data_IF_230609601525
#
_entry.id   IF_230609601525
#
_cell.length_a   1.000
_cell.length_b   1.000
_cell.length_c   1.000
_cell.angle_alpha   90.00
_cell.angle_beta   90.00
_cell.angle_gamma   90.00
#
_symmetry.space_group_name_H-M   'P 1'
#
loop_
_entity.id
_entity.type
_entity.pdbx_description
1 polymer ?
#
# COMPACT_ATOMS: atom_id res chain seq x y z
N UNK A 1 7.16 18.80 77.67
CA UNK A 1 7.70 17.60 78.92
C UNK A 1 7.11 16.09 78.64
N UNK A 2 6.99 15.10 77.90
CA UNK A 2 8.64 14.32 77.72
C UNK A 2 8.97 13.34 76.84
N UNK A 3 9.60 12.53 76.09
CA UNK A 3 9.98 11.62 75.76
C UNK A 3 9.50 10.41 75.50
N UNK A 4 8.21 10.05 75.52
CA UNK A 4 7.47 8.49 75.52
C UNK A 4 6.62 8.75 73.96
N UNK A 5 6.06 9.52 73.48
CA UNK A 5 5.42 9.51 72.05
C UNK A 5 6.27 9.46 70.91
N UNK A 6 7.41 8.96 70.53
CA UNK A 6 7.92 8.54 69.37
C UNK A 6 8.37 7.18 69.28
N UNK A 7 7.79 6.35 70.05
CA UNK A 7 8.06 5.04 70.17
C UNK A 7 7.13 4.01 69.81
N UNK A 8 5.87 4.49 69.74
CA UNK A 8 4.94 4.22 69.36
C UNK A 8 4.41 3.85 68.00
N UNK A 9 4.93 4.16 67.11
CA UNK A 9 4.44 4.44 65.79
C UNK A 9 5.57 3.54 64.49
N UNK A 10 6.29 3.53 65.09
CA UNK A 10 7.35 2.57 64.45
C UNK A 10 7.19 0.78 64.55
N UNK A 11 6.24 0.20 65.40
CA UNK A 11 5.67 -0.82 65.42
C UNK A 11 4.77 -1.81 64.92
N UNK A 12 4.60 -1.04 63.92
CA UNK A 12 3.08 -0.95 63.03
C UNK A 12 4.11 -1.76 61.50
N UNK A 13 4.77 -1.77 61.27
CA UNK A 13 5.30 -2.00 60.10
C UNK A 13 6.83 -2.95 59.92
N UNK A 14 6.23 -4.06 60.99
CA UNK A 14 7.85 -4.36 61.17
C UNK A 14 7.40 -6.39 61.54
N UNK A 15 6.44 -6.17 61.09
CA UNK A 15 5.43 -7.80 61.71
C UNK A 15 4.62 -8.04 60.14
N UNK A 16 5.89 -8.38 59.36
CA UNK A 16 5.25 -9.88 58.24
C UNK A 16 6.32 -10.17 57.83
N UNK A 17 7.69 -9.73 57.71
CA UNK A 17 9.18 -10.38 57.41
C UNK A 17 9.49 -11.07 58.45
N UNK A 18 8.68 -11.82 58.48
CA UNK A 18 9.52 -13.61 59.08
C UNK A 18 8.16 -14.73 59.04
N UNK A 19 7.98 -14.95 58.21
CA UNK A 19 7.14 -16.26 57.72
C UNK A 19 6.91 -16.59 56.12
N UNK A 20 7.87 -16.38 55.32
CA UNK A 20 7.54 -17.16 53.81
C UNK A 20 8.86 -18.05 53.83
N UNK A 21 9.08 -19.00 54.75
CA UNK A 21 9.77 -20.13 54.84
C UNK A 21 9.25 -21.34 54.47
N UNK A 22 8.11 -21.58 54.61
CA UNK A 22 6.88 -22.88 54.63
C UNK A 22 6.05 -23.15 53.87
N UNK A 23 5.63 -21.77 52.92
CA UNK A 23 4.89 -21.85 51.94
C UNK A 23 5.21 -22.31 50.59
N UNK A 24 6.40 -22.70 50.06
CA UNK A 24 7.40 -22.95 49.33
C UNK A 24 7.10 -24.73 48.72
N UNK A 25 6.59 -25.72 50.25
CA UNK A 25 6.42 -26.87 49.54
C UNK A 25 4.53 -27.42 49.45
N UNK A 26 3.91 -26.94 49.12
CA UNK A 26 2.75 -26.27 49.32
C UNK A 26 1.99 -26.19 47.95
N UNK A 27 2.92 -25.98 46.69
CA UNK A 27 2.41 -25.26 45.54
C UNK A 27 2.74 -26.32 44.64
N UNK A 28 2.26 -26.40 43.37
CA UNK A 28 2.15 -28.04 42.48
C UNK A 28 3.19 -27.35 41.16
N UNK A 29 3.71 -25.94 41.29
CA UNK A 29 4.44 -25.44 40.28
C UNK A 29 5.64 -25.37 41.20
N UNK A 30 6.85 -26.14 40.23
CA UNK A 30 7.92 -26.00 41.08
C UNK A 30 9.00 -24.84 40.56
N UNK A 31 9.29 -23.90 41.46
CA UNK A 31 10.24 -22.88 41.87
C UNK A 31 11.39 -23.04 41.83
N UNK A 32 12.86 -23.69 41.13
CA UNK A 32 14.36 -23.49 41.28
C UNK A 32 14.15 -24.89 42.31
N UNK A 33 14.62 -25.67 41.31
CA UNK A 33 15.95 -27.05 41.82
C UNK A 33 17.27 -26.88 40.87
N UNK A 34 17.99 -26.92 41.80
CA UNK A 34 19.60 -26.67 41.34
C UNK A 34 19.53 -27.66 40.14
N UNK A 35 20.40 -27.42 38.96
CA UNK A 35 20.61 -28.46 38.37
C UNK A 35 22.13 -28.02 37.79
N UNK A 36 22.99 -28.44 37.58
CA UNK A 36 24.09 -27.98 37.20
C UNK A 36 24.63 -28.41 35.99
N UNK A 37 25.41 -27.39 35.59
CA UNK A 37 25.12 -26.67 33.65
C UNK A 37 25.45 -28.13 33.02
N UNK A 38 24.27 -28.71 32.22
CA UNK A 38 24.28 -29.63 31.30
C UNK A 38 24.30 -28.34 29.99
N UNK A 39 26.03 -29.36 29.43
CA UNK A 39 26.26 -28.88 28.22
C UNK A 39 25.63 -27.17 27.10
N UNK A 40 25.64 -26.40 27.67
CA UNK A 40 25.65 -25.20 26.21
C UNK A 40 25.79 -25.97 25.28
N UNK A 41 25.02 -26.19 24.11
CA UNK A 41 25.20 -26.12 22.82
C UNK A 41 25.80 -25.29 22.45
N UNK A 42 27.05 -25.55 21.77
CA UNK A 42 27.70 -24.42 20.96
C UNK A 42 26.87 -23.31 20.46
N UNK A 43 27.30 -22.27 20.42
CA UNK A 43 26.66 -21.25 19.86
C UNK A 43 27.46 -21.53 18.04
N UNK A 44 26.71 -22.04 17.80
CA UNK A 44 26.42 -22.67 16.50
C UNK A 44 25.45 -21.03 15.88
N UNK A 45 25.41 -20.78 14.84
CA UNK A 45 24.97 -18.84 14.62
C UNK A 45 23.43 -19.96 14.53
N UNK A 46 22.29 -20.01 15.40
CA UNK A 46 21.42 -19.73 15.14
C UNK A 46 20.98 -19.00 13.82
N UNK A 47 20.67 -19.33 12.82
CA UNK A 47 20.31 -18.67 11.56
C UNK A 47 19.13 -19.47 11.69
N UNK A 48 18.37 -18.32 11.78
CA UNK A 48 16.59 -18.33 11.44
C UNK A 48 16.15 -18.90 10.64
N UNK A 49 15.44 -20.23 10.40
CA UNK A 49 14.81 -20.93 9.58
C UNK A 49 13.53 -20.74 8.48
N UNK A 50 13.52 -19.49 8.72
CA UNK A 50 11.85 -18.88 8.76
C UNK A 50 12.51 -17.65 7.47
N UNK A 51 13.75 -16.91 7.34
CA UNK A 51 14.07 -16.00 6.65
C UNK A 51 14.26 -16.74 5.31
N UNK A 52 13.89 -17.74 4.58
CA UNK A 52 14.47 -18.15 3.31
C UNK A 52 13.58 -16.58 2.35
N UNK A 53 13.58 -15.52 2.47
CA UNK A 53 13.69 -14.29 1.43
C UNK A 53 15.43 -15.13 0.94
N UNK A 54 15.13 -15.55 -0.17
CA UNK A 54 16.61 -15.80 -1.28
C UNK A 54 16.77 -14.47 -1.54
N UNK A 55 17.65 -13.62 -1.10
CA UNK A 55 18.14 -12.43 -1.48
C UNK A 55 18.13 -12.67 -2.95
N UNK A 56 18.00 -11.38 -3.67
CA UNK A 56 17.98 -11.73 -5.12
C UNK A 56 19.53 -11.33 -5.42
N UNK A 57 20.51 -12.37 -5.71
CA UNK A 57 21.99 -11.43 -5.85
C UNK A 57 21.67 -10.81 -7.16
N UNK A 58 22.33 -9.96 -7.61
CA UNK A 58 23.13 -9.10 -9.16
C UNK A 58 23.78 -10.29 -9.55
N UNK A 59 22.77 -10.47 -10.65
CA UNK A 59 24.02 -11.33 -11.78
C UNK A 59 25.47 -11.17 -12.99
N UNK A 60 25.75 -12.25 -12.44
CA UNK A 60 27.67 -12.16 -12.80
C UNK A 60 27.33 -11.61 -14.31
N UNK A 61 26.30 -12.25 -14.65
CA UNK A 61 26.24 -11.74 -16.60
C UNK A 61 25.81 -10.57 -17.27
N UNK A 62 25.31 -9.72 -16.27
CA UNK A 62 25.21 -8.38 -16.00
C UNK A 62 25.79 -7.52 -15.22
N UNK A 63 27.35 -7.70 -14.94
CA UNK A 63 28.45 -6.80 -14.32
C UNK A 63 29.09 -6.08 -15.43
N UNK A 64 28.76 -4.76 -15.24
CA UNK A 64 29.47 -4.02 -15.59
C UNK A 64 28.42 -3.50 -16.91
N UNK A 65 27.30 -4.21 -17.44
CA UNK A 65 26.45 -3.54 -18.48
C UNK A 65 25.36 -3.04 -17.97
N UNK A 66 25.63 -1.91 -19.18
CA UNK A 66 24.50 -0.68 -18.60
C UNK A 66 23.30 -1.18 -19.61
N UNK A 67 22.22 -0.32 -19.44
CA UNK A 67 20.54 -0.80 -19.74
C UNK A 67 20.64 0.97 -20.28
N UNK A 68 19.38 0.65 -21.21
CA UNK A 68 18.77 1.70 -21.73
C UNK A 68 17.86 2.33 -21.03
N UNK A 69 17.61 3.70 -20.35
CA UNK A 69 16.24 4.77 -19.86
C UNK A 69 16.16 5.76 -20.80
N UNK A 70 14.70 5.86 -20.88
CA UNK A 70 14.04 6.86 -21.96
C UNK A 70 14.40 8.22 -20.97
N UNK A 71 14.33 9.13 -21.87
CA UNK A 71 14.46 10.71 -21.51
C UNK A 71 13.12 10.80 -21.30
N UNK A 72 13.36 11.96 -19.74
CA UNK A 72 12.09 12.12 -19.34
C UNK A 72 10.78 12.89 -20.08
N UNK A 73 9.87 12.56 -19.85
CA UNK A 73 8.26 13.38 -20.55
C UNK A 73 7.93 13.90 -19.71
N UNK A 74 7.05 14.85 -20.27
CA UNK A 74 6.25 15.65 -19.64
C UNK A 74 4.78 15.02 -18.87
N UNK A 75 4.11 15.32 -17.69
CA UNK A 75 3.23 14.72 -16.89
C UNK A 75 2.17 15.22 -16.94
N UNK A 76 1.72 15.71 -18.17
CA UNK A 76 0.26 16.84 -18.49
C UNK A 76 -1.01 16.08 -17.56
N UNK A 77 -1.24 14.90 -17.32
CA UNK A 77 -2.53 13.87 -16.85
C UNK A 77 -1.58 13.16 -16.16
N UNK A 78 -2.14 13.05 -14.75
CA UNK A 78 -2.29 11.99 -14.07
C UNK A 78 -3.40 11.15 -13.54
N UNK A 79 -4.43 10.71 -14.55
CA UNK A 79 -5.75 10.78 -14.40
C UNK A 79 -6.07 9.64 -13.80
N UNK A 80 -5.35 8.46 -13.56
CA UNK A 80 -5.52 7.41 -12.88
C UNK A 80 -4.82 7.22 -11.42
N UNK A 81 -4.96 6.37 -10.58
CA UNK A 81 -4.09 6.13 -9.46
C UNK A 81 -2.72 6.01 -9.66
N UNK A 82 -2.10 5.33 -11.06
CA UNK A 82 -1.04 5.19 -11.86
C UNK A 82 -0.62 6.02 -12.57
N UNK A 83 -1.39 7.39 -12.61
CA UNK A 83 -0.76 7.90 -13.91
C UNK A 83 -1.88 7.40 -15.08
N UNK A 84 -2.36 6.37 -15.26
CA UNK A 84 -2.87 6.12 -17.01
C UNK A 84 -3.45 5.17 -16.69
N UNK A 85 -3.96 4.56 -17.63
CA UNK A 85 -5.11 3.42 -17.27
C UNK A 85 -4.25 1.82 -17.04
N UNK A 86 -3.24 1.72 -18.00
CA UNK A 86 -2.24 0.99 -17.57
C UNK A 86 -1.28 0.62 -16.56
N UNK A 87 -1.22 1.57 -15.77
CA UNK A 87 -0.74 1.89 -14.52
C UNK A 87 0.87 2.05 -14.93
N UNK A 88 1.20 2.35 -16.51
CA UNK A 88 2.50 2.49 -16.96
C UNK A 88 2.74 3.87 -17.09
N UNK A 89 3.47 4.96 -16.02
CA UNK A 89 4.01 5.87 -16.79
C UNK A 89 5.75 5.43 -16.10
N UNK A 90 6.62 5.80 -16.95
CA UNK A 90 7.85 5.42 -17.51
C UNK A 90 8.59 6.22 -16.38
N UNK A 91 9.10 7.59 -17.44
CA UNK A 91 10.03 8.30 -16.51
C UNK A 91 9.20 9.53 -16.88
N UNK A 92 9.10 10.63 -15.79
CA UNK A 92 8.46 12.23 -16.32
C UNK A 92 9.95 12.73 -15.92
N UNK A 93 8.89 14.42 -16.07
CA UNK A 93 9.85 15.58 -15.79
C UNK A 93 9.03 15.92 -14.54
N UNK A 94 9.65 15.86 -13.30
CA UNK A 94 8.92 16.54 -12.02
C UNK A 94 9.93 16.42 -10.95
N UNK A 95 9.46 17.51 -10.20
CA UNK A 95 10.38 18.11 -8.69
C UNK A 95 12.10 18.01 -9.34
N UNK A 96 12.15 18.95 -10.58
CA UNK A 96 13.96 19.46 -11.21
C UNK A 96 14.37 19.73 -9.14
N UNK A 97 14.13 20.90 -8.62
CA UNK A 97 14.71 21.10 -7.37
C UNK A 97 14.82 20.32 -6.13
N UNK A 98 13.39 19.09 -6.24
CA UNK A 98 13.35 18.62 -5.42
C UNK A 98 13.19 19.17 -3.55
N UNK A 99 12.27 20.03 -3.70
CA UNK A 99 11.99 21.53 -2.63
C UNK A 99 10.73 21.01 -2.04
N UNK A 100 10.47 21.65 -1.33
CA UNK A 100 8.41 21.37 -0.92
C UNK A 100 8.32 22.82 -1.36
N UNK A 101 7.29 22.54 -2.20
CA UNK A 101 6.44 23.90 -2.76
C UNK A 101 5.55 24.92 -2.49
N UNK A 102 4.88 23.84 -1.43
CA UNK A 102 3.41 23.60 -0.60
C UNK A 102 2.90 22.25 0.34
N UNK A 103 1.98 22.94 0.86
CA UNK A 103 1.34 21.65 1.74
C UNK A 103 -0.01 22.41 2.10
N UNK A 104 -0.73 21.63 1.94
CA UNK A 104 -2.43 21.56 2.32
C UNK A 104 -2.71 20.31 2.72
N UNK A 105 -3.47 21.15 4.18
CA UNK A 105 -4.54 20.04 4.82
C UNK A 105 -5.88 19.76 3.83
N UNK A 106 -6.16 18.34 3.57
CA UNK A 106 -6.93 17.57 2.60
C UNK A 106 -8.37 17.34 3.14
N UNK A 107 -8.16 17.58 4.80
CA UNK A 107 -9.11 16.77 5.70
C UNK A 107 -8.67 15.63 6.70
N UNK A 108 -9.84 14.50 6.72
CA UNK A 108 -9.25 13.60 7.88
C UNK A 108 -8.04 12.58 7.75
N UNK A 109 -6.61 12.46 8.27
CA UNK A 109 -5.64 11.36 8.26
C UNK A 109 -6.37 10.45 8.85
N UNK A 110 -5.19 9.43 8.79
CA UNK A 110 -5.20 7.89 9.15
C UNK A 110 -5.16 7.76 10.60
N UNK A 111 -6.34 7.02 11.38
CA UNK A 111 -6.49 6.80 12.53
C UNK A 111 -6.73 5.34 12.47
N UNK A 112 -7.43 4.80 14.04
CA UNK A 112 -7.60 3.62 14.31
C UNK A 112 -9.00 2.96 13.39
N UNK A 113 -9.83 3.72 13.14
CA UNK A 113 -11.40 3.24 12.36
C UNK A 113 -11.28 3.98 11.18
N UNK A 114 -10.36 4.56 10.55
CA UNK A 114 -9.76 5.37 9.27
C UNK A 114 -8.65 5.28 8.42
N UNK A 115 -8.30 5.24 7.21
CA UNK A 115 -6.89 5.06 6.45
C UNK A 115 -6.68 6.00 5.28
N UNK A 116 -5.68 6.81 5.13
CA UNK A 116 -5.32 7.39 3.81
C UNK A 116 -4.96 6.29 2.84
N UNK A 117 -5.70 6.09 2.10
CA UNK A 117 -4.91 5.11 1.13
C UNK A 117 -5.14 5.33 -0.32
N UNK A 118 -6.31 6.13 -1.19
CA UNK A 118 -6.20 6.80 -2.19
C UNK A 118 -4.89 7.22 -3.16
N UNK A 119 -4.05 6.78 -3.92
CA UNK A 119 -3.16 7.41 -4.87
C UNK A 119 -4.05 8.80 -5.38
N UNK A 120 -2.89 9.94 -5.77
CA UNK A 120 -3.38 11.16 -5.86
C UNK A 120 -3.24 11.17 -7.53
N UNK A 121 -4.69 11.65 -8.30
CA UNK A 121 -4.72 12.21 -9.53
C UNK A 121 -5.04 13.46 -10.00
N UNK A 122 -4.73 13.74 -11.26
CA UNK A 122 -4.90 15.17 -11.53
C UNK A 122 -4.90 15.30 -12.65
N UNK A 123 -5.49 16.19 -13.38
CA UNK A 123 -6.11 16.76 -14.85
C UNK A 123 -6.78 18.22 -14.39
N UNK A 124 -5.98 18.71 -15.90
CA UNK A 124 -6.75 20.44 -15.98
C UNK A 124 -6.39 21.59 -15.06
N UNK A 125 -5.40 21.24 -14.21
CA UNK A 125 -4.83 22.07 -13.62
C UNK A 125 -5.38 21.78 -12.13
N UNK A 126 -6.33 20.61 -11.61
CA UNK A 126 -6.35 19.91 -10.61
C UNK A 126 -5.91 19.11 -10.23
N UNK A 127 -5.73 19.03 -8.44
CA UNK A 127 -5.35 17.86 -7.90
C UNK A 127 -6.95 17.14 -7.17
N UNK A 128 -6.69 15.99 -7.58
CA UNK A 128 -8.25 15.32 -6.50
C UNK A 128 -7.64 14.30 -5.74
N UNK A 129 -8.24 14.44 -4.50
CA UNK A 129 -7.99 13.27 -3.57
C UNK A 129 -8.89 12.66 -2.47
N UNK A 130 -8.89 11.56 -1.84
CA UNK A 130 -9.46 11.11 -1.10
C UNK A 130 -8.87 11.18 0.68
N UNK A 131 -9.57 11.48 1.34
CA UNK A 131 -9.03 11.54 2.68
C UNK A 131 -9.72 10.33 3.75
N UNK A 132 -9.42 9.71 4.67
CA UNK A 132 -10.00 9.19 5.51
C UNK A 132 -11.40 9.07 6.00
N UNK A 133 -12.09 9.79 5.97
CA UNK A 133 -13.23 9.63 6.00
C UNK A 133 -14.01 10.19 5.00
N UNK A 134 -13.37 9.41 3.74
CA UNK A 134 -14.24 9.10 2.15
C UNK A 134 -14.77 10.91 1.50
N UNK A 135 -13.98 11.97 2.20
CA UNK A 135 -14.03 13.42 1.61
C UNK A 135 -13.33 13.56 0.45
N UNK A 136 -13.56 13.89 -0.16
CA UNK A 136 -13.00 14.10 -1.86
C UNK A 136 -12.56 15.57 -2.00
N UNK A 137 -11.02 15.80 -2.41
CA UNK A 137 -10.69 17.63 -1.86
C UNK A 137 -10.51 17.71 -3.63
N UNK A 138 -10.84 19.01 -4.31
CA UNK A 138 -10.17 19.50 -5.37
C UNK A 138 -9.46 20.75 -4.88
N UNK A 139 -8.40 20.23 -5.60
CA UNK A 139 -6.73 21.60 -5.13
C UNK A 139 -6.20 21.92 -6.95
N UNK A 140 -5.63 22.97 -6.49
CA UNK A 140 -5.30 23.64 -7.76
C UNK A 140 -4.32 23.45 -7.80
N UNK A 141 -3.47 22.64 -8.49
CA UNK A 141 -2.13 22.06 -8.78
C UNK A 141 -1.01 23.10 -8.58
N UNK A 142 -1.01 24.38 -9.19
CA UNK A 142 -0.19 25.50 -9.19
C UNK A 142 0.18 26.11 -7.28
N UNK A 143 -0.96 26.56 -6.98
CA UNK A 143 -1.20 27.23 -5.70
C UNK A 143 -1.47 26.41 -4.48
N UNK A 144 -2.19 24.80 -4.68
CA UNK A 144 -2.27 24.34 -3.40
C UNK A 144 -3.72 24.92 -2.91
N UNK A 145 -4.60 26.01 -3.70
CA UNK A 145 -5.66 25.95 -2.78
C UNK A 145 -6.87 25.15 -3.28
N UNK A 146 -7.34 24.98 -2.04
CA UNK A 146 -8.87 24.12 -2.24
C UNK A 146 -9.77 25.21 -3.42
N UNK A 147 -10.49 24.08 -4.30
CA UNK A 147 -11.33 24.53 -4.99
C UNK A 147 -12.52 24.41 -4.74
N UNK A 148 -12.96 22.91 -3.89
CA UNK A 148 -14.18 22.23 -3.90
C UNK A 148 -14.08 20.89 -3.09
N UNK A 149 -15.02 20.81 -2.12
CA UNK A 149 -14.90 19.64 -1.09
C UNK A 149 -16.21 18.76 -1.15
N UNK A 150 -16.16 17.41 -1.67
CA UNK A 150 -17.54 16.71 -1.53
C UNK A 150 -17.15 15.33 -0.81
N UNK A 151 -18.58 15.07 -0.36
CA UNK A 151 -18.35 13.83 0.39
C UNK A 151 -19.28 12.34 -0.09
N UNK A 152 -18.72 11.11 -0.10
CA UNK A 152 -18.96 10.13 -0.86
C UNK A 152 -19.63 9.28 0.71
N UNK A 153 -19.43 9.43 2.02
CA UNK A 153 -20.28 9.06 2.91
C UNK A 153 -21.52 9.07 2.81
N UNK A 154 -22.33 7.96 3.33
CA UNK A 154 -23.34 7.79 3.42
C UNK A 154 -23.93 7.75 4.43
N UNK A 155 -25.18 8.73 4.99
CA UNK A 155 -25.44 9.06 6.58
C UNK A 155 -26.49 8.01 7.07
N UNK A 156 -25.61 7.92 8.80
CA UNK A 156 -25.97 6.66 9.41
C UNK A 156 -27.59 6.15 9.02
N UNK A 157 -28.54 7.18 9.19
CA UNK A 157 -30.14 6.59 8.58
C UNK A 157 -30.22 5.58 8.04
N UNK A 158 -29.73 5.16 7.47
CA UNK A 158 -30.05 4.07 6.27
C UNK A 158 -29.47 2.88 6.73
N UNK A 159 -28.51 3.03 8.08
CA UNK A 159 -28.27 1.58 8.62
C UNK A 159 -29.54 0.91 9.88
N UNK A 160 -30.31 0.22 9.51
CA UNK A 160 -31.31 -0.36 10.11
C UNK A 160 -31.24 -0.18 11.92
N UNK A 161 -32.34 -0.45 12.33
CA UNK A 161 -32.61 -0.17 13.98
C UNK A 161 -31.66 -0.58 14.01
N UNK A 162 -30.94 -0.45 15.56
CA UNK A 162 -30.14 -0.80 16.40
C UNK A 162 -30.82 -0.66 18.02
N UNK A 163 -31.16 -1.76 18.45
CA UNK A 163 -31.98 -2.45 19.42
C UNK A 163 -31.38 -2.26 20.35
N UNK A 164 -31.19 -1.97 21.63
CA UNK A 164 -30.60 -1.74 23.03
C UNK A 164 -28.72 -2.04 22.57
N UNK A 165 -28.24 -0.89 21.44
CA UNK A 165 -27.08 -0.84 21.49
C UNK A 165 -26.24 -1.89 21.01
N UNK A 166 -26.92 -3.13 20.74
CA UNK A 166 -26.25 -4.05 19.78
C UNK A 166 -27.41 -4.00 18.29
N UNK A 167 -26.08 -4.23 17.39
CA UNK A 167 -26.56 -4.40 15.61
C UNK A 167 -27.51 -5.44 15.71
N UNK A 168 -28.30 -5.89 15.04
CA UNK A 168 -29.15 -7.20 14.74
C UNK A 168 -28.47 -6.96 13.51
N UNK A 169 -27.48 -6.59 12.70
CA UNK A 169 -27.25 -7.17 11.11
C UNK A 169 -25.49 -7.17 10.93
N UNK A 170 -25.08 -8.22 10.50
CA UNK A 170 -23.79 -8.36 9.76
C UNK A 170 -23.13 -6.99 8.98
N UNK A 171 -23.55 -5.26 9.54
CA UNK A 171 -23.50 -4.68 8.71
C UNK A 171 -22.08 -3.72 9.88
N UNK A 172 -20.88 -3.77 8.99
CA UNK A 172 -19.68 -3.34 9.56
C UNK A 172 -20.48 -1.54 10.03
N UNK A 173 -20.67 -1.31 11.66
CA UNK A 173 -20.83 0.12 12.17
C UNK A 173 -19.07 0.86 12.01
N UNK A 174 -18.16 0.05 11.33
CA UNK A 174 -16.84 0.86 11.28
C UNK A 174 -16.78 1.73 9.90
N UNK A 175 -15.92 2.75 9.62
CA UNK A 175 -15.86 3.65 8.64
C UNK A 175 -15.78 3.14 7.34
N UNK A 176 -15.95 3.13 6.48
CA UNK A 176 -15.28 2.75 4.81
C UNK A 176 -14.31 2.79 4.50
N UNK A 177 -13.66 2.05 4.85
CA UNK A 177 -12.00 1.23 4.55
C UNK A 177 -11.97 1.25 2.67
N UNK A 178 -10.83 2.00 2.11
CA UNK A 178 -10.21 1.61 1.44
C UNK A 178 -11.32 2.29 0.38
N UNK A 179 -10.92 2.16 -1.10
CA UNK A 179 -11.47 3.67 -2.18
C UNK A 179 -10.75 4.30 -2.78
N UNK A 180 -10.78 5.14 -3.83
CA UNK A 180 -9.92 5.68 -4.18
C UNK A 180 -10.61 6.71 -5.33
N UNK A 181 -9.99 7.73 -6.03
CA UNK A 181 -10.00 8.66 -6.81
C UNK A 181 -9.46 8.09 -8.44
N UNK A 182 -10.15 8.10 -9.26
CA UNK A 182 -9.67 8.53 -10.81
C UNK A 182 -10.35 9.67 -11.37
N UNK A 183 -9.92 10.42 -12.39
CA UNK A 183 -10.48 11.91 -13.36
C UNK A 183 -10.45 11.54 -14.87
N UNK A 184 -11.66 11.54 -15.08
CA UNK A 184 -11.54 11.76 -16.84
C UNK A 184 -12.61 12.43 -17.41
N UNK A 185 -12.00 13.04 -18.95
CA UNK A 185 -13.36 13.95 -19.33
C UNK A 185 -13.75 14.61 -18.86
N UNK A 186 -13.67 14.96 -18.13
CA UNK A 186 -14.02 16.43 -16.59
C UNK A 186 -15.01 15.58 -15.46
N UNK A 187 -14.92 14.75 -15.73
CA UNK A 187 -15.95 13.94 -14.20
C UNK A 187 -14.38 12.99 -13.43
N UNK A 188 -15.01 13.19 -11.61
CA UNK A 188 -13.78 12.41 -10.94
C UNK A 188 -15.07 11.18 -10.27
N UNK A 189 -14.36 9.86 -10.63
CA UNK A 189 -15.08 9.10 -10.23
C UNK A 189 -14.42 8.10 -8.68
N UNK A 190 -15.25 7.96 -7.69
CA UNK A 190 -14.97 7.98 -6.41
C UNK A 190 -15.48 6.88 -6.50
N UNK A 191 -14.70 5.13 -5.77
CA UNK A 191 -14.73 4.24 -5.04
C UNK A 191 -14.60 4.14 -3.38
N UNK A 192 -15.94 3.80 -3.06
CA UNK A 192 -15.65 3.70 -1.73
C UNK A 192 -15.76 2.52 -0.45
N UNK A 193 -15.66 2.75 0.24
CA UNK A 193 -15.58 1.02 1.50
C UNK A 193 -16.97 1.17 1.88
N UNK A 194 -17.67 2.93 2.06
CA UNK A 194 -19.43 2.62 1.88
C UNK A 194 -20.34 2.27 1.26
N UNK A 195 -20.00 1.10 0.20
CA UNK A 195 -20.34 0.41 -0.77
C UNK A 195 -21.13 1.25 -2.09
N UNK A 196 -20.34 3.04 -2.11
CA UNK A 196 -21.01 3.21 -3.35
C UNK A 196 -19.89 3.61 -4.23
N UNK A 197 -20.53 3.81 -5.61
CA UNK A 197 -19.46 4.45 -6.47
C UNK A 197 -20.14 5.55 -7.27
N UNK A 198 -19.52 6.53 -7.16
CA UNK A 198 -19.62 8.06 -7.18
C UNK A 198 -19.40 8.70 -8.14
N UNK A 199 -19.38 9.71 -9.16
CA UNK A 199 -19.03 10.41 -9.63
C UNK A 199 -19.38 12.19 -9.82
N UNK A 200 -18.66 13.08 -9.56
CA UNK A 200 -18.70 14.57 -9.77
C UNK A 200 -18.23 14.76 -10.99
N UNK A 201 -18.61 16.27 -10.97
CA UNK A 201 -18.15 16.92 -11.98
C UNK A 201 -17.13 17.57 -11.32
N UNK A 202 -15.91 17.56 -12.13
CA UNK A 202 -14.37 17.77 -12.12
C UNK A 202 -14.72 19.17 -11.54
N UNK A 203 -15.12 20.20 -12.03
CA UNK A 203 -14.98 21.90 -11.83
C UNK A 203 -15.70 21.94 -10.73
N UNK A 204 -16.63 21.63 -10.09
CA UNK A 204 -18.06 22.05 -9.49
C UNK A 204 -17.51 20.94 -8.22
N UNK A 205 -17.70 19.99 -8.33
CA UNK A 205 -17.82 19.15 -7.20
C UNK A 205 -19.06 18.21 -6.99
N UNK A 206 -20.21 19.14 -8.12
CA UNK A 206 -21.86 18.20 -7.79
C UNK A 206 -21.63 17.01 -8.35
N UNK A 207 -22.63 16.01 -7.50
CA UNK A 207 -22.68 14.74 -7.87
C UNK A 207 -23.79 14.56 -8.95
N UNK A 208 -23.07 13.45 -9.65
CA UNK A 208 -23.53 13.63 -11.30
C UNK A 208 -24.30 12.42 -11.33
N UNK A 209 -23.67 11.68 -10.56
CA UNK A 209 -24.66 10.13 -10.51
C UNK A 209 -23.85 9.09 -9.14
N UNK A 210 -24.86 8.61 -8.51
CA UNK A 210 -23.94 7.62 -7.37
C UNK A 210 -25.15 6.14 -7.43
N UNK A 211 -24.42 5.51 -7.44
CA UNK A 211 -24.49 3.65 -7.59
C UNK A 211 -24.00 2.82 -6.38
N UNK A 212 -25.48 2.86 -5.51
CA UNK A 212 -25.07 1.78 -4.79
C UNK A 212 -24.17 0.32 -5.21
N UNK A 213 -23.80 -0.33 -4.15
CA UNK A 213 -23.16 -1.95 -4.50
C UNK A 213 -23.29 -2.89 -3.27
N UNK A 214 -22.89 -3.91 -3.75
CA UNK A 214 -23.54 -4.91 -2.55
C UNK A 214 -23.01 -4.60 -1.26
N UNK A 215 -21.23 -4.71 -1.52
CA UNK A 215 -20.08 -5.03 -0.73
C UNK A 215 -19.17 -3.12 -1.14
N UNK A 216 -18.50 -3.47 0.11
CA UNK A 216 -17.29 -2.47 0.00
C UNK A 216 -16.06 -2.60 -1.04
N UNK A 217 -15.87 -1.04 -1.67
CA UNK A 217 -15.00 -1.20 -2.75
C UNK A 217 -13.69 -0.95 -2.27
N UNK A 218 -12.96 -1.46 -2.24
CA UNK A 218 -11.39 -1.29 -1.63
C UNK A 218 -11.01 -0.74 -2.54
N UNK A 219 -10.98 -0.81 -3.82
CA UNK A 219 -9.89 -0.68 -5.22
C UNK A 219 -10.28 0.54 -5.73
N UNK A 220 -8.90 1.53 -6.17
CA UNK A 220 -8.92 2.61 -6.61
C UNK A 220 -10.05 2.62 -7.85
N UNK A 221 -10.21 2.94 -8.13
CA UNK A 221 -11.25 3.34 -9.69
C UNK A 221 -10.27 3.34 -10.94
N UNK A 222 -10.49 2.40 -12.27
CA UNK A 222 -9.45 2.50 -13.51
C UNK A 222 -10.86 3.30 -14.60
N UNK A 223 -10.50 4.25 -14.91
CA UNK A 223 -11.37 4.66 -16.41
C UNK A 223 -10.56 4.88 -17.58
N UNK A 224 -11.53 3.66 -18.50
CA UNK A 224 -11.14 3.28 -19.87
C UNK A 224 -12.18 3.26 -20.88
N UNK A 225 -12.32 4.22 -21.58
CA UNK A 225 -13.21 4.73 -22.82
C UNK A 225 -14.61 4.59 -21.78
N UNK A 226 -15.64 4.10 -21.89
CA UNK A 226 -17.06 4.33 -21.68
C UNK A 226 -17.19 3.33 -20.28
N UNK A 227 -15.97 3.27 -19.49
CA UNK A 227 -16.58 2.55 -18.56
C UNK A 227 -15.28 2.71 -17.21
N UNK A 228 -15.50 2.38 -15.91
CA UNK A 228 -14.81 2.83 -14.88
C UNK A 228 -15.06 1.22 -14.28
N UNK A 229 -14.18 0.51 -14.43
CA UNK A 229 -14.08 -0.83 -13.64
C UNK A 229 -12.98 -0.39 -12.00
N UNK A 230 -13.91 -1.66 -10.86
CA UNK A 230 -13.25 -1.36 -9.45
C UNK A 230 -13.81 -2.79 -9.21
N UNK A 231 -12.47 -3.50 -8.11
CA UNK A 231 -12.42 -4.60 -7.65
C UNK A 231 -13.65 -4.31 -5.73
N UNK A 232 -14.33 -5.18 -5.41
CA UNK A 232 -14.48 -4.70 -3.86
C UNK A 232 -13.87 -5.82 -3.19
N UNK A 233 -14.28 -6.28 -2.21
CA UNK A 233 -13.59 -6.94 -1.01
C UNK A 233 -13.48 -8.39 -0.99
N UNK A 234 -14.30 -9.00 -1.89
CA UNK A 234 -14.68 -10.25 -2.16
C UNK A 234 -14.18 -10.88 -3.68
N UNK A 235 -13.71 -10.23 -4.22
CA UNK A 235 -12.78 -10.12 -5.39
C UNK A 235 -13.61 -9.98 -6.68
N UNK A 236 -15.21 -9.44 -6.45
CA UNK A 236 -15.89 -8.86 -7.57
C UNK A 236 -15.10 -7.38 -8.19
N UNK A 237 -14.84 -7.82 -10.06
CA UNK A 237 -14.49 -6.79 -10.22
C UNK A 237 -15.86 -6.21 -10.96
N UNK A 238 -16.36 -5.26 -11.21
CA UNK A 238 -17.49 -4.86 -11.38
C UNK A 238 -16.97 -3.71 -12.14
N UNK A 239 -17.76 -3.61 -13.33
CA UNK A 239 -17.68 -2.29 -14.84
C UNK A 239 -19.15 -1.41 -14.85
N UNK A 240 -18.80 0.04 -14.41
CA UNK A 240 -19.76 0.62 -14.81
C UNK A 240 -19.70 1.80 -15.68
N UNK A 241 -20.57 2.51 -16.41
CA UNK A 241 -20.72 3.54 -17.39
C UNK A 241 -20.17 4.38 -17.22
N UNK A 242 -19.87 5.46 -17.44
CA UNK A 242 -19.22 6.68 -17.51
C UNK A 242 -20.04 8.13 -17.31
N UNK A 243 -20.83 7.77 -18.09
CA UNK A 243 -22.62 8.28 -18.17
C UNK A 243 -23.32 8.67 -17.45
N UNK A 244 -23.75 7.62 -16.90
CA UNK A 244 -25.11 7.57 -16.32
C UNK A 244 -25.01 6.46 -14.51
N UNK A 245 -23.92 5.89 -14.09
CA UNK A 245 -23.25 4.99 -13.30
C UNK A 245 -23.77 3.44 -13.33
N UNK A 246 -24.50 3.18 -14.22
CA UNK A 246 -25.31 1.84 -14.63
C UNK A 246 -24.28 0.97 -14.57
N UNK A 247 -23.90 -0.20 -13.56
CA UNK A 247 -23.13 -1.85 -14.03
C UNK A 247 -23.24 -2.29 -15.10
N UNK A 248 -22.87 -2.20 -16.09
CA UNK A 248 -22.59 -2.97 -17.51
C UNK A 248 -22.61 -4.46 -17.52
N UNK A 249 -21.43 -4.59 -16.29
CA UNK A 249 -20.64 -6.23 -16.03
C UNK A 249 -20.15 -6.43 -14.98
N UNK A 250 -20.49 -7.72 -14.90
CA UNK A 250 -19.28 -7.98 -13.09
C UNK A 250 -18.62 -9.44 -13.33
N UNK A 251 -17.78 -9.41 -12.83
CA UNK A 251 -16.69 -11.05 -12.86
C UNK A 251 -16.32 -11.01 -11.49
N UNK A 252 -16.85 -12.55 -10.84
CA UNK A 252 -16.46 -12.82 -9.55
C UNK A 252 -15.12 -13.82 -9.65
N UNK A 253 -14.19 -13.29 -8.70
CA UNK A 253 -12.88 -14.50 -8.53
C UNK A 253 -12.97 -15.10 -7.25
N UNK A 254 -11.85 -15.38 -7.18
CA UNK A 254 -12.09 -16.30 -5.86
C UNK A 254 -12.09 -15.65 -4.71
N UNK A 255 -13.59 -16.04 -3.63
CA UNK A 255 -13.37 -14.86 -2.00
C UNK A 255 -12.10 -15.84 -1.31
N UNK A 256 -11.60 -14.61 -0.71
CA UNK A 256 -10.50 -15.25 0.24
C UNK A 256 -10.96 -14.46 1.60
N UNK A 257 -10.92 -14.86 2.96
CA UNK A 257 -11.56 -14.20 4.02
C UNK A 257 -10.46 -13.34 4.20
N UNK A 258 -9.25 -13.21 4.06
CA UNK A 258 -8.62 -12.36 4.37
C UNK A 258 -7.33 -11.65 3.37
N UNK A 259 -7.25 -10.33 3.40
CA UNK A 259 -6.75 -9.67 2.60
C UNK A 259 -5.71 -8.52 2.98
N UNK A 260 -4.88 -7.33 2.11
CA UNK A 260 -4.37 -6.38 2.66
C UNK A 260 -5.24 -5.35 2.07
N UNK A 261 -5.29 -4.49 2.74
CA UNK A 261 -6.13 -2.86 2.79
C UNK A 261 -5.45 -2.14 2.20
N UNK A 262 -5.11 -2.17 0.81
CA UNK A 262 -4.56 -1.01 0.22
C UNK A 262 -5.50 -0.83 -1.26
N UNK A 263 -5.54 0.33 -1.77
CA UNK A 263 -6.43 0.46 -3.12
C UNK A 263 -5.73 0.56 -4.20
N UNK A 264 -5.43 -0.98 -4.17
CA UNK A 264 -5.46 -1.78 -5.88
C UNK A 264 -5.89 -1.44 -6.68
N UNK A 265 -5.82 -1.29 -8.36
CA UNK A 265 -6.98 -0.99 -9.20
C UNK A 265 -6.27 -1.93 -10.37
N UNK A 266 -7.44 -1.99 -11.37
CA UNK A 266 -7.10 -2.65 -12.99
C UNK A 266 -6.15 -1.69 -13.07
N UNK A 267 -5.71 -2.83 -14.18
CA UNK A 267 -5.22 -2.10 -15.74
C UNK A 267 -5.76 -2.72 -16.85
N UNK A 268 -5.80 -1.28 -17.83
CA UNK A 268 -7.01 -1.74 -19.13
C UNK A 268 -5.50 -0.92 -19.81
N UNK A 269 -5.39 -2.01 -21.14
CA UNK A 269 -4.48 -1.69 -21.90
C UNK A 269 -5.98 -2.22 -23.49
N UNK A 270 -6.03 -1.13 -24.75
CA UNK A 270 -6.85 -1.64 -25.37
C UNK A 270 -7.89 -2.12 -24.96
N UNK A 271 -8.70 -3.51 -25.18
CA UNK A 271 -10.23 -3.96 -25.20
C UNK A 271 -9.59 -5.03 -24.13
N UNK A 272 -8.43 -5.06 -22.86
CA UNK A 272 -8.46 -6.16 -22.12
C UNK A 272 -8.30 -5.56 -20.64
N UNK A 273 -8.94 -5.59 -19.76
CA UNK A 273 -8.67 -5.46 -17.99
C UNK A 273 -8.14 -6.39 -18.00
N UNK A 274 -6.78 -6.08 -16.65
CA UNK A 274 -6.25 -7.13 -16.20
C UNK A 274 -6.75 -6.85 -14.80
N UNK A 275 -7.19 -7.55 -13.60
CA UNK A 275 -7.79 -7.66 -12.80
C UNK A 275 -6.98 -8.35 -11.72
N UNK A 276 -6.27 -7.46 -10.57
CA UNK A 276 -5.60 -8.64 -9.32
C UNK A 276 -6.77 -8.52 -7.94
N UNK A 277 -6.89 -9.53 -8.27
CA UNK A 277 -7.42 -10.39 -6.87
C UNK A 277 -6.24 -10.67 -5.29
N UNK A 278 -7.57 -10.96 -4.24
CA UNK A 278 -6.65 -11.23 -3.20
C UNK A 278 -6.12 -12.77 -2.51
N UNK A 279 -6.96 -13.59 -3.61
CA UNK A 279 -6.52 -14.93 -3.36
C UNK A 279 -5.19 -15.21 -4.58
N UNK A 280 -4.41 -14.49 -4.99
CA UNK A 280 -3.50 -14.55 -5.60
C UNK A 280 -3.89 -14.71 -7.28
N UNK A 281 -5.25 -14.63 -7.83
CA UNK A 281 -5.55 -14.42 -8.99
C UNK A 281 -5.03 -13.39 -9.44
N UNK A 282 -4.71 -13.36 -10.84
CA UNK A 282 -4.97 -12.54 -11.88
C UNK A 282 -5.33 -12.93 -13.16
N UNK A 283 -6.31 -12.25 -13.31
CA UNK A 283 -7.78 -12.33 -14.53
C UNK A 283 -7.33 -11.25 -15.57
N UNK A 284 -6.98 -11.73 -16.98
CA UNK A 284 -7.51 -11.03 -17.88
C UNK A 284 -8.79 -10.68 -18.83
N UNK A 285 -9.72 -9.75 -18.80
CA UNK A 285 -10.93 -10.29 -19.04
C UNK A 285 -11.11 -9.45 -20.63
N UNK A 286 -11.71 -8.86 -21.50
CA UNK A 286 -12.76 -8.23 -22.55
C UNK A 286 -13.07 -7.50 -21.94
N UNK A 287 -12.89 -6.04 -22.23
CA UNK A 287 -13.27 -4.96 -21.42
C UNK A 287 -14.60 -4.52 -21.84
N UNK A 288 -15.14 -4.95 -22.99
CA UNK A 288 -16.80 -5.00 -23.74
C UNK A 288 -17.55 -5.87 -22.77
N UNK A 289 -17.18 -6.95 -22.19
CA UNK A 289 -18.49 -8.06 -21.46
C UNK A 289 -18.13 -8.67 -20.00
N UNK A 290 -16.69 -8.42 -20.13
CA UNK A 290 -15.91 -9.23 -18.61
C UNK A 290 -15.98 -10.14 -19.00
N UNK A 291 -15.91 -10.97 -20.34
CA UNK A 291 -15.12 -12.22 -20.66
C UNK A 291 -14.03 -12.61 -20.03
N UNK A 292 -13.25 -13.62 -19.41
CA UNK A 292 -12.18 -14.12 -19.11
C UNK A 292 -11.52 -14.46 -20.79
N UNK A 293 -10.48 -13.52 -20.92
CA UNK A 293 -9.03 -13.83 -21.93
C UNK A 293 -8.27 -14.90 -21.27
N UNK A 294 -7.68 -14.75 -20.25
CA UNK A 294 -7.16 -16.07 -19.01
C UNK A 294 -6.93 -15.55 -18.06
N UNK A 295 -6.92 -16.41 -16.88
CA UNK A 295 -6.60 -16.39 -15.68
C UNK A 295 -5.03 -16.97 -15.34
N UNK A 296 -4.88 -16.50 -14.28
CA UNK A 296 -3.16 -17.19 -13.31
C UNK A 296 -3.35 -16.75 -11.86
N UNK A 297 -2.63 -17.88 -11.23
CA UNK A 297 -2.35 -17.48 -9.92
C UNK A 297 -0.92 -17.22 -9.51
N UNK A 298 -1.08 -16.40 -8.76
CA UNK A 298 0.68 -15.80 -8.68
C UNK A 298 0.62 -16.46 -7.15
N UNK A 299 1.07 -17.53 -6.97
CA UNK A 299 1.49 -18.45 -6.02
C UNK A 299 3.07 -19.19 -5.76
N UNK A 300 3.41 -19.19 -4.59
CA UNK A 300 4.35 -19.97 -4.34
C UNK A 300 4.37 -21.31 -4.68
N UNK A 301 4.73 -22.61 -5.19
CA UNK A 301 4.01 -23.91 -4.83
C UNK A 301 4.76 -24.84 -4.25
N UNK A 302 5.55 -24.14 -2.84
CA UNK A 302 5.59 -24.61 -1.80
C UNK A 302 5.33 -25.25 -0.58
N UNK A 303 4.13 -26.12 -0.74
CA UNK A 303 2.92 -26.23 0.53
C UNK A 303 3.29 -27.42 1.46
N UNK A 304 4.71 -26.54 2.08
CA UNK A 304 5.71 -26.64 3.44
C UNK A 304 5.62 -26.03 4.55
N UNK A 305 4.76 -24.89 4.24
CA UNK A 305 4.14 -23.81 5.25
C UNK A 305 2.24 -23.52 5.59
N UNK A 306 1.74 -24.52 6.02
CA UNK A 306 0.09 -24.36 6.33
C UNK A 306 -0.28 -23.72 7.48
N UNK A 307 0.49 -22.54 7.70
CA UNK A 307 -0.17 -21.58 7.82
C UNK A 307 -0.66 -20.40 6.68
N UNK A 308 -1.87 -19.64 6.92
CA UNK A 308 -2.38 -18.78 5.54
C UNK A 308 -1.31 -17.59 5.55
N UNK A 309 -0.55 -17.92 4.06
CA UNK A 309 0.04 -16.98 3.64
C UNK A 309 -1.04 -16.12 3.14
N UNK A 310 -1.35 -14.98 3.49
CA UNK A 310 -2.03 -13.95 2.43
C UNK A 310 -1.04 -14.04 1.24
N UNK A 311 -2.35 -14.35 -0.42
CA UNK A 311 -2.10 -14.47 -1.29
C UNK A 311 -2.07 -13.16 -2.09
N UNK A 312 -2.25 -12.26 -1.00
CA UNK A 312 -2.85 -11.09 -1.64
C UNK A 312 -2.50 -10.19 -3.08
N UNK A 313 -2.44 -9.80 -4.22
CA UNK A 313 -1.83 -9.15 -5.20
C UNK A 313 -2.37 -7.39 -4.71
N UNK A 314 -1.59 -7.24 -3.83
CA UNK A 314 -2.13 -5.79 -3.30
C UNK A 314 -1.19 -4.54 -4.13
N UNK A 315 -0.46 -5.28 -4.92
CA UNK A 315 0.00 -4.36 -6.18
C UNK A 315 -0.29 -4.03 -7.16
N UNK A 316 -0.42 -2.63 -7.62
CA UNK A 316 -1.14 -2.47 -8.68
C UNK A 316 -0.59 -3.23 -10.29
N UNK A 317 -1.14 -4.39 -10.76
CA UNK A 317 -0.58 -4.63 -12.24
C UNK A 317 -0.35 -3.33 -13.24
N UNK A 318 0.99 -3.94 -13.86
CA UNK A 318 0.92 -2.94 -14.65
C UNK A 318 1.18 -3.62 -16.16
N UNK A 319 0.51 -2.70 -17.00
CA UNK A 319 0.65 -3.14 -18.69
C UNK A 319 1.40 -2.72 -19.35
N UNK A 320 2.63 -2.98 -19.80
CA UNK A 320 3.33 -2.04 -20.40
C UNK A 320 4.43 -2.97 -21.72
N UNK A 321 4.08 -2.74 -23.13
CA UNK A 321 4.41 -3.07 -23.89
C UNK A 321 4.02 -4.27 -24.66
N UNK A 322 3.16 -4.43 -23.86
CA UNK A 322 2.37 -5.80 -24.18
C UNK A 322 2.19 -6.58 -23.12
N UNK A 323 3.30 -6.29 -22.38
CA UNK A 323 3.21 -7.26 -21.07
C UNK A 323 2.48 -7.19 -19.72
N UNK A 324 2.43 -8.17 -19.02
CA UNK A 324 1.48 -7.81 -17.38
C UNK A 324 2.97 -8.02 -16.48
N UNK A 325 3.03 -7.04 -15.82
CA UNK A 325 3.86 -7.23 -14.49
C UNK A 325 2.80 -6.99 -13.53
N UNK A 326 3.13 -8.07 -12.32
CA UNK A 326 2.62 -8.97 -11.50
C UNK A 326 3.17 -9.11 -10.43
N UNK A 327 2.91 -8.55 -8.97
CA UNK A 327 3.36 -9.04 -7.58
C UNK A 327 2.28 -9.19 -6.64
N UNK A 328 3.05 -10.51 -5.89
CA UNK A 328 2.11 -10.99 -4.93
C UNK A 328 2.36 -10.61 -3.91
N UNK A 329 1.78 -10.70 -2.41
CA UNK A 329 2.45 -11.17 -1.13
C UNK A 329 2.88 -12.66 -0.92
N UNK A 330 2.53 -13.77 -1.65
CA UNK A 330 2.69 -14.84 -1.84
C UNK A 330 4.71 -15.37 -1.96
N UNK A 331 4.94 -14.27 -2.39
CA UNK A 331 6.48 -13.38 -2.56
C UNK A 331 6.63 -14.50 -4.33
N UNK A 332 6.00 -13.96 -4.96
CA UNK A 332 6.01 -14.29 -6.82
C UNK A 332 5.64 -12.74 -7.30
N UNK A 333 6.80 -12.58 -7.86
CA UNK A 333 6.45 -11.24 -9.22
C UNK A 333 6.55 -12.32 -10.42
N UNK A 334 5.90 -11.77 -11.03
CA UNK A 334 5.59 -12.45 -12.67
C UNK A 334 5.54 -11.51 -13.71
N UNK A 335 6.33 -11.52 -14.82
CA UNK A 335 5.87 -10.98 -15.92
C UNK A 335 5.27 -12.20 -16.81
N UNK A 336 4.12 -11.35 -17.44
CA UNK A 336 3.11 -12.46 -18.48
C UNK A 336 3.21 -11.44 -19.60
N UNK A 337 2.31 -12.62 -21.16
CA UNK A 337 2.42 -11.65 -21.94
C UNK A 337 0.64 -11.36 -21.84
N UNK A 338 0.21 -10.52 -22.56
CA UNK A 338 -1.18 -9.44 -22.05
C UNK A 338 -2.03 -10.35 -22.70
N UNK A 339 -1.75 -10.98 -23.86
CA UNK A 339 -3.10 -11.39 -24.95
C UNK A 339 -3.11 -13.22 -23.90
N UNK A 340 -2.57 -13.66 -23.94
CA UNK A 340 -2.39 -15.54 -23.45
C UNK A 340 -2.16 -15.86 -22.40
N UNK A 341 -1.74 -14.71 -21.60
CA UNK A 341 -1.19 -15.19 -19.59
C UNK A 341 -0.01 -15.58 -20.15
N UNK A 342 0.63 -15.91 -20.43
CA UNK A 342 1.91 -17.19 -20.86
C UNK A 342 2.89 -16.47 -19.66
N UNK A 343 3.97 -17.02 -18.57
CA UNK A 343 4.49 -16.06 -18.28
C UNK A 343 5.72 -16.22 -18.70
N UNK A 344 6.47 -15.11 -18.96
CA UNK A 344 7.62 -14.78 -19.30
C UNK A 344 9.02 -15.39 -18.20
N UNK A 345 9.23 -14.66 -17.32
CA UNK A 345 9.80 -14.96 -16.29
C UNK A 345 9.24 -14.61 -14.84
N UNK A 346 9.62 -14.88 -13.83
CA UNK A 346 9.01 -15.20 -12.51
C UNK A 346 10.51 -15.05 -11.38
N UNK A 347 10.52 -13.97 -10.31
CA UNK A 347 10.96 -13.53 -9.49
C UNK A 347 9.92 -13.77 -7.63
N UNK A 348 11.30 -14.33 -6.97
CA UNK A 348 10.46 -14.97 -5.62
C UNK A 348 10.22 -13.49 -4.67
N UNK A 349 10.19 -12.43 -5.24
CA UNK A 349 9.86 -11.11 -4.56
C UNK A 349 8.51 -10.64 -4.11
N UNK A 350 8.34 -10.90 -2.35
CA UNK A 350 7.99 -10.13 -1.42
C UNK A 350 7.23 -8.70 -1.91
N UNK A 351 6.29 -8.25 -2.43
CA UNK A 351 5.85 -7.24 -2.09
C UNK A 351 4.34 -6.69 -2.43
N UNK A 352 4.02 -5.62 -2.02
CA UNK A 352 2.77 -4.97 -2.06
C UNK A 352 2.76 -3.49 -3.32
N UNK A 353 4.31 -3.13 -3.60
CA UNK A 353 4.16 -1.91 -4.37
C UNK A 353 4.02 -1.78 -6.09
N UNK A 354 3.44 -0.84 -6.50
CA UNK A 354 3.50 -1.34 -8.14
C UNK A 354 4.94 -1.44 -8.63
N UNK A 355 5.09 -3.01 -9.50
CA UNK A 355 6.56 -2.74 -10.05
C UNK A 355 6.07 -1.02 -11.28
N UNK A 356 7.74 -1.08 -11.76
CA UNK A 356 8.05 0.14 -12.20
C UNK A 356 8.63 -0.05 -13.26
N UNK A 357 7.84 -0.34 -14.79
CA UNK A 357 8.95 -0.72 -15.85
C UNK A 357 9.45 0.56 -16.27
N UNK A 358 10.52 0.76 -16.63
CA UNK A 358 11.37 1.95 -17.84
C UNK A 358 12.34 1.40 -18.41
N UNK A 359 11.84 1.67 -19.88
CA UNK A 359 13.26 1.33 -20.93
C UNK A 359 13.47 -0.36 -20.91
N UNK A 360 14.56 -0.41 -20.51
CA UNK A 360 15.05 -1.55 -20.34
C UNK A 360 14.77 -2.83 -19.30
N UNK A 361 14.55 -2.03 -17.58
CA UNK A 361 14.62 -2.61 -16.77
C UNK A 361 13.07 -2.67 -15.80
N UNK A 362 12.52 -3.13 -15.27
CA UNK A 362 11.81 -2.77 -13.87
C UNK A 362 12.16 -2.82 -13.24
N UNK A 363 12.22 -1.96 -12.07
CA UNK A 363 12.50 -1.30 -10.68
C UNK A 363 10.91 -1.99 -9.67
N UNK A 364 11.60 -2.38 -8.57
CA UNK A 364 10.81 -3.01 -7.71
C UNK A 364 10.89 -3.18 -6.32
N UNK A 365 10.07 -2.85 -5.16
CA UNK A 365 10.86 -2.64 -3.91
C UNK A 365 9.78 -3.58 -3.46
N UNK A 366 10.55 -4.50 -2.49
CA UNK A 366 9.84 -5.45 -1.40
C UNK A 366 9.52 -4.96 -0.48
N UNK A 367 8.95 -6.15 0.11
CA UNK A 367 7.95 -5.12 1.64
C UNK A 367 9.15 -5.83 2.96
N UNK A 368 9.98 -6.08 2.55
CA UNK A 368 11.64 -5.68 3.64
C UNK A 368 12.04 -4.40 3.31
N UNK A 369 11.90 -3.81 2.24
CA UNK A 369 12.82 -2.62 1.75
C UNK A 369 14.08 -2.70 1.16
N UNK A 370 13.58 -3.88 0.02
CA UNK A 370 14.79 -3.70 -0.85
C UNK A 370 14.40 -3.34 -2.36
N UNK A 371 15.32 -2.55 -2.43
CA UNK A 371 14.89 -2.00 -3.82
C UNK A 371 15.77 -2.89 -5.23
N UNK A 372 15.37 -3.37 -5.85
CA UNK A 372 15.88 -4.24 -6.80
C UNK A 372 15.27 -4.02 -8.49
N UNK A 373 16.60 -3.57 -9.02
CA UNK A 373 16.42 -3.31 -10.71
C UNK A 373 16.66 -5.16 -11.34
N UNK A 374 15.78 -5.23 -12.28
CA UNK A 374 15.63 -6.44 -13.04
C UNK A 374 15.90 -6.13 -14.72
N UNK A 375 16.33 -6.82 -15.09
CA UNK A 375 16.33 -6.47 -16.89
C UNK A 375 14.93 -7.16 -17.34
N UNK A 376 13.82 -6.46 -18.18
CA UNK A 376 12.97 -6.69 -18.40
C UNK A 376 12.65 -7.73 -19.62
N UNK A 377 13.80 -8.20 -19.98
CA UNK A 377 13.49 -9.14 -20.84
C UNK A 377 14.05 -10.55 -20.14
N UNK A 378 14.53 -10.97 -19.11
CA UNK A 378 15.44 -11.62 -18.68
C UNK A 378 14.79 -12.22 -17.38
N UNK A 379 14.52 -11.14 -16.53
CA UNK A 379 14.43 -11.12 -15.22
C UNK A 379 15.77 -11.04 -14.07
N UNK A 380 16.89 -11.08 -14.53
CA UNK A 380 18.14 -11.13 -14.09
C UNK A 380 18.39 -9.53 -13.25
N UNK A 381 18.81 -10.12 -12.18
CA UNK A 381 19.04 -8.77 -11.51
C UNK A 381 20.39 -7.36 -11.79
N UNK A 382 20.11 -6.32 -12.21
CA UNK A 382 21.42 -5.76 -12.04
C UNK A 382 22.08 -5.33 -10.98
N UNK A 383 20.95 -4.53 -9.95
CA UNK A 383 21.57 -4.03 -8.78
C UNK A 383 20.54 -4.90 -7.74
N UNK A 384 20.59 -4.64 -6.53
CA UNK A 384 19.83 -4.78 -4.97
C UNK A 384 20.16 -3.62 -4.11
N UNK A 385 19.36 -3.11 -3.42
CA UNK A 385 19.70 -1.86 -2.39
C UNK A 385 18.92 -1.77 -1.31
N UNK A 386 19.27 -2.51 -0.32
CA UNK A 386 18.73 -2.45 1.09
C UNK A 386 18.27 -1.32 1.65
N UNK A 387 16.81 -0.33 1.57
CA UNK A 387 16.35 0.65 1.80
C UNK A 387 16.84 1.39 3.35
N UNK A 388 16.67 0.21 3.86
CA UNK A 388 16.41 0.53 5.43
C UNK A 388 17.97 0.06 6.17
N UNK A 389 18.96 0.39 5.38
CA UNK A 389 20.22 0.16 5.68
C UNK A 389 20.02 1.29 6.49
N UNK A 390 20.80 1.34 7.80
CA UNK A 390 20.98 2.54 9.08
C UNK A 390 19.66 3.26 9.47
N UNK A 391 18.57 2.64 9.34
CA UNK A 391 17.10 3.25 9.28
C UNK A 391 16.22 1.98 10.92
N UNK A 392 16.94 0.60 10.45
CA UNK A 392 16.17 0.08 11.44
C UNK A 392 16.24 0.10 12.84
N UNK A 393 15.69 0.50 13.74
CA UNK A 393 15.49 0.97 15.09
C UNK A 393 14.44 0.39 15.84
N UNK A 394 15.06 -0.02 17.10
CA UNK A 394 14.31 -0.08 18.56
C UNK A 394 13.13 0.93 19.26
N UNK A 395 11.61 0.13 18.94
CA UNK A 395 10.66 1.42 19.86
C UNK A 395 9.76 0.71 20.37
N UNK A 396 9.00 1.71 21.30
CA UNK A 396 7.93 1.13 22.63
C UNK A 396 8.98 0.03 23.57
N UNK A 397 8.15 -0.20 24.62
CA UNK A 397 8.43 -1.81 25.69
C UNK A 397 8.77 -0.65 26.88
N UNK A 398 8.30 -1.00 27.77
CA UNK A 398 7.98 -0.51 29.29
C UNK A 398 9.77 -0.79 29.88
N UNK A 399 10.40 -0.01 30.57
CA UNK A 399 11.71 -0.41 31.02
C UNK A 399 12.44 -1.04 30.24
N UNK A 400 12.33 -1.03 28.88
CA UNK A 400 13.07 -1.80 28.26
C UNK A 400 13.10 -3.13 28.01
N UNK A 401 11.79 -3.52 28.32
CA UNK A 401 11.32 -5.04 27.70
C UNK A 401 10.05 -4.61 26.99
N UNK A 402 10.13 -5.95 25.69
CA UNK A 402 8.93 -5.75 24.89
C UNK A 402 9.91 -4.14 23.85
N UNK A 403 10.71 -4.04 23.64
CA UNK A 403 10.72 -3.25 22.77
C UNK A 403 10.56 -3.80 21.27
N UNK A 404 10.36 -3.58 20.32
CA UNK A 404 10.09 -3.69 19.17
C UNK A 404 10.89 -3.57 17.84
N UNK A 405 11.48 -4.24 17.00
CA UNK A 405 12.36 -3.90 15.88
C UNK A 405 11.39 -3.29 14.70
N UNK A 406 11.58 -1.68 14.47
CA UNK A 406 10.97 -1.19 13.54
C UNK A 406 11.47 -0.69 12.28
N UNK A 407 10.95 -1.36 11.41
CA UNK A 407 11.77 -1.00 9.94
C UNK A 407 10.91 -0.29 8.83
N UNK A 408 11.25 0.76 8.39
CA UNK A 408 10.04 2.02 7.70
C UNK A 408 9.77 1.17 6.69
N UNK A 409 8.64 1.58 6.23
CA UNK A 409 7.75 0.77 4.98
C UNK A 409 7.93 1.96 4.06
N UNK A 410 8.07 1.68 2.20
CA UNK A 410 8.47 2.13 1.25
C UNK A 410 7.48 2.36 0.57
N UNK A 411 6.80 3.25 -0.01
CA UNK A 411 6.52 3.66 -0.93
C UNK A 411 6.40 3.46 -2.43
N UNK A 412 6.46 3.14 -3.68
CA UNK A 412 6.87 3.75 -4.80
C UNK A 412 8.13 2.58 -5.39
N UNK A 413 8.50 2.69 -6.33
CA UNK A 413 9.06 4.06 -6.57
C UNK A 413 8.10 4.77 -8.20
N UNK A 414 8.76 5.95 -8.61
CA UNK A 414 8.69 6.79 -9.60
C UNK A 414 9.90 7.35 -10.17
N UNK A 415 9.99 7.33 -11.16
CA UNK A 415 11.50 7.98 -12.10
C UNK A 415 11.00 8.90 -12.53
N UNK A 416 11.40 10.17 -11.30
CA UNK A 416 11.04 11.39 -12.42
C UNK A 416 12.61 12.76 -12.31
N UNK A 417 12.77 12.85 -12.99
CA UNK A 417 14.07 13.76 -13.59
C UNK A 417 15.62 13.03 -13.31
N UNK A 418 15.28 11.90 -14.23
CA UNK A 418 16.66 11.03 -13.64
C UNK A 418 16.69 10.61 -12.05
N UNK A 419 16.05 10.26 -11.61
CA UNK A 419 16.03 10.23 -10.23
C UNK A 419 14.91 9.46 -9.76
N UNK A 420 14.91 7.97 -9.12
CA UNK A 420 14.21 7.22 -8.55
C UNK A 420 13.65 8.25 -7.13
N UNK A 421 12.48 8.14 -6.62
CA UNK A 421 11.65 9.00 -6.08
C UNK A 421 10.96 8.03 -5.24
N UNK A 422 11.37 7.72 -3.71
CA UNK A 422 10.63 6.82 -2.94
C UNK A 422 9.83 7.40 -1.91
N UNK A 423 8.72 7.38 -1.06
CA UNK A 423 8.45 7.71 0.59
C UNK A 423 8.01 6.87 1.13
N UNK A 424 8.22 7.09 2.52
CA UNK A 424 8.73 5.92 3.77
C UNK A 424 7.67 6.61 4.92
N UNK A 425 7.58 5.51 5.80
CA UNK A 425 6.93 5.59 7.24
C UNK A 425 7.70 6.47 8.39
N UNK A 426 8.82 6.95 7.63
CA UNK A 426 9.56 7.72 8.82
C UNK A 426 8.95 9.58 8.33
N UNK A 427 8.30 9.62 7.25
CA UNK A 427 7.65 10.80 6.87
C UNK A 427 8.83 11.57 6.15
N UNK A 428 9.76 10.12 4.94
CA UNK A 428 10.59 11.34 3.90
C UNK A 428 10.25 11.15 2.47
N UNK A 429 10.75 11.89 1.84
CA UNK A 429 11.02 11.20 0.37
C UNK A 429 12.31 11.41 0.36
N UNK A 430 12.43 10.70 -0.29
CA UNK A 430 13.97 10.09 -0.59
C UNK A 430 14.71 9.86 -2.48
N UNK A 431 15.37 10.38 -2.79
CA UNK A 431 15.65 10.18 -4.37
C UNK A 431 16.87 9.22 -4.28
N UNK A 432 17.15 8.74 -5.27
CA UNK A 432 18.60 7.48 -5.71
C UNK A 432 18.42 7.75 -7.00
N UNK A 433 19.71 7.25 -7.27
CA UNK A 433 20.28 7.07 -8.88
C UNK A 433 19.77 6.00 -9.63
N UNK A 434 18.83 5.89 -10.52
CA UNK A 434 18.18 4.91 -11.30
C UNK A 434 19.41 3.58 -11.90
N UNK A 435 20.67 4.16 -11.66
CA UNK A 435 21.73 3.52 -12.28
C UNK A 435 22.54 2.67 -11.17
N UNK A 436 22.48 3.15 -10.31
CA UNK A 436 23.66 2.64 -8.97
C UNK A 436 22.98 2.51 -7.43
N UNK A 437 21.72 3.16 -7.36
CA UNK A 437 20.52 2.97 -6.56
C UNK A 437 21.43 3.79 -5.60
N UNK A 438 22.47 4.77 -5.62
CA UNK A 438 23.14 5.48 -4.18
C UNK A 438 21.69 6.79 -4.34
N UNK A 439 21.70 7.10 -2.91
CA UNK A 439 21.23 7.75 -2.55
C UNK A 439 21.72 9.53 -3.10
N UNK A 440 20.77 9.85 -3.51
CA UNK A 440 20.99 11.34 -4.48
C UNK A 440 20.39 12.60 -3.64
N UNK A 441 19.65 12.18 -2.85
CA UNK A 441 18.53 13.46 -1.70
C UNK A 441 17.85 12.60 -1.21
N UNK A 442 17.41 13.64 0.36
CA UNK A 442 16.22 13.28 1.11
C UNK A 442 15.77 14.67 0.96
N UNK A 443 14.37 14.62 1.40
CA UNK A 443 12.99 15.84 1.88
C UNK A 443 12.46 15.15 3.16
N UNK A 444 11.91 16.02 4.24
CA UNK A 444 11.22 15.90 4.96
C UNK A 444 9.76 16.28 4.63
N UNK A 445 8.53 15.40 4.46
CA UNK A 445 7.56 15.11 4.37
C UNK A 445 6.57 15.87 5.65
N UNK A 446 6.94 15.79 7.15
CA UNK A 446 6.34 15.91 8.09
C UNK A 446 5.44 15.03 8.62
N UNK A 447 5.13 14.01 7.83
CA UNK A 447 4.41 12.92 8.50
C UNK A 447 4.76 11.08 7.76
N UNK A 448 4.50 10.25 7.73
CA UNK A 448 4.14 8.92 7.06
C UNK A 448 3.55 8.94 5.91
N UNK A 449 3.85 8.28 5.08
CA UNK A 449 3.53 8.17 3.57
C UNK A 449 3.58 6.78 3.08
N UNK A 450 2.68 6.20 2.64
CA UNK A 450 2.09 5.17 2.46
C UNK A 450 1.46 4.68 0.84
N UNK A 451 1.67 6.09 0.71
CA UNK A 451 1.24 5.85 -1.08
C UNK A 451 2.43 6.75 -2.03
N UNK A 452 2.36 5.44 -2.60
CA UNK A 452 3.47 5.98 -3.80
C UNK A 452 3.13 7.82 -4.53
N UNK A 453 4.44 8.20 -4.80
CA UNK A 453 4.32 9.81 -5.66
C UNK A 453 3.47 10.14 -6.99
N UNK A 454 2.54 10.78 -7.25
CA UNK A 454 2.36 11.07 -8.42
C UNK A 454 3.15 12.36 -9.23
N UNK A 455 3.11 12.56 -10.46
CA UNK A 455 3.96 13.33 -10.96
C UNK A 455 2.67 14.15 -11.97
N UNK A 456 3.03 15.55 -11.94
CA UNK A 456 1.59 16.34 -12.49
C UNK A 456 2.47 18.26 -12.60
N UNK A 457 2.67 18.04 -14.35
CA UNK A 457 2.89 19.50 -14.70
C UNK A 457 4.63 19.99 -13.75
N UNK A 458 5.25 18.95 -14.11
CA UNK A 458 6.46 19.35 -13.23
C UNK A 458 6.93 19.05 -11.55
N UNK A 459 5.57 18.84 -11.03
CA UNK A 459 6.00 18.66 -9.18
C UNK A 459 5.66 16.98 -9.47
N UNK A 460 6.06 16.63 -8.17
CA UNK A 460 5.18 15.69 -7.32
C UNK A 460 4.84 15.76 -6.13
N UNK A 461 3.74 15.21 -6.33
CA UNK A 461 2.24 15.42 -5.30
C UNK A 461 2.57 13.80 -4.20
N UNK A 462 2.54 14.24 -2.97
CA UNK A 462 2.84 13.34 -2.02
C UNK A 462 1.55 13.23 -0.76
N UNK A 463 0.55 12.47 -0.83
CA UNK A 463 -0.21 12.17 0.48
C UNK A 463 0.11 11.37 1.28
N UNK A 464 0.32 12.47 2.33
CA UNK A 464 0.68 11.83 3.69
C UNK A 464 0.07 10.98 4.55
N UNK A 465 -0.26 10.57 5.64
CA UNK A 465 -1.29 9.80 6.53
C UNK A 465 -1.30 10.36 7.34
N UNK A 466 -1.63 12.19 7.32
CA UNK A 466 -2.11 12.84 8.57
C UNK A 466 -3.03 13.57 7.50
N UNK A 467 -3.19 13.38 6.25
CA UNK A 467 -4.00 13.95 5.60
C UNK A 467 -3.67 14.96 4.65
N UNK A 468 -1.99 15.65 5.00
CA UNK A 468 -2.20 16.64 4.49
C UNK A 468 -1.15 16.36 2.88
N UNK A 469 -1.64 16.93 1.84
CA UNK A 469 -1.06 16.73 0.30
C UNK A 469 0.14 18.03 0.18
N UNK A 470 1.34 17.01 0.13
CA UNK A 470 2.73 18.04 -0.25
C UNK A 470 3.22 18.03 -1.69
N UNK A 471 3.28 19.45 -2.16
CA UNK A 471 3.71 19.51 -3.75
C UNK A 471 5.36 19.59 -3.55
N UNK A 472 5.85 19.15 -4.29
CA UNK A 472 7.97 18.91 -4.18
C UNK A 472 7.75 19.54 -5.85
N UNK A 473 9.01 20.53 -5.75
CA UNK A 473 9.29 20.92 -6.90
C UNK A 473 10.80 20.95 -6.97
#
# INVERSE_FOLDING_TARGET
MTKTLKVALLSGLALTVASCGTVRNALPFGLGGDKEPVATATEGQRVSILEFEQQLAPSAALSGRDFFLPGPQAATAWSQPGGNAENAVEHVIAAPEFTVAWRRDIGAGSANDRQVMSPVVAEDGKIFVLDGEAGVTAVDAGTGAVLWKASVKVEEADRGRRFMGIGLGGGSGGGGFGGGVAVSGGKVFVSSGYRVMTAFDANTGAELWRTAVDLPIHGAPTVAGQRVYVVDIDNQLMAFNVANGQQDWSYRGITEPARIMRASSPAVSGGTVVAPFSSGQIVALQATNGQPVWEQVLSRTSRTSALSELRDIAGRPVVSRGQVYAISQSGVMQVMDLRSGQPKWSLPIVGVNQPLPVGDVVYVVSQAGELTVVNRETGQVYWTRDLNEGRVRKEGGFLGFGKRTVRPVWSGPILASNRLVLVNSDGEAVAFDPKTGAQTGSLKLGSAAYIAPAAYNGALYVLTDKGQLVSIR
#
